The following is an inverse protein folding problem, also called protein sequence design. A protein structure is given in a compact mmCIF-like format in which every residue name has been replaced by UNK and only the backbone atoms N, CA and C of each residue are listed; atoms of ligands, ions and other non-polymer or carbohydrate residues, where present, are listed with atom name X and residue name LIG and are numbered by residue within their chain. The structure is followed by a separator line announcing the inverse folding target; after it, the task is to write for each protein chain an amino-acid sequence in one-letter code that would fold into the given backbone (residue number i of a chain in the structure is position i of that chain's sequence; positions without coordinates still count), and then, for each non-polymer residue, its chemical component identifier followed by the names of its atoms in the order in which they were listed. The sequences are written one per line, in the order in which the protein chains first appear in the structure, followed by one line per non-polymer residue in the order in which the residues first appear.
data_IF_259441383327
#
_entry.id   IF_259441383327
#
_cell.length_a   1.000
_cell.length_b   1.000
_cell.length_c   1.000
_cell.angle_alpha   90.00
_cell.angle_beta   90.00
_cell.angle_gamma   90.00
#
_symmetry.space_group_name_H-M   'P 1'
#
loop_
_entity.id
_entity.type
_entity.pdbx_description
1 polymer ?
#
# COMPACT_ATOMS: atom_id res chain seq x y z
N UNK A 1 9.90 33.12 20.42
CA UNK A 1 9.16 33.14 19.13
C UNK A 1 9.85 33.07 17.93
N UNK A 2 10.81 32.90 17.66
CA UNK A 2 11.66 32.51 16.32
C UNK A 2 11.11 32.46 15.00
N UNK A 3 10.65 33.04 14.46
CA UNK A 3 10.47 32.56 12.94
C UNK A 3 11.27 31.65 12.20
N UNK A 4 11.05 30.42 12.05
CA UNK A 4 12.66 29.71 10.97
C UNK A 4 11.97 29.82 9.37
N UNK A 5 12.76 30.33 8.54
CA UNK A 5 12.90 30.85 7.48
C UNK A 5 13.35 29.71 6.42
N UNK A 6 13.22 28.69 5.51
CA UNK A 6 13.90 27.72 4.47
C UNK A 6 15.17 28.43 4.03
N UNK A 7 16.13 27.15 4.00
CA UNK A 7 17.29 26.96 3.50
C UNK A 7 17.17 26.25 2.22
N UNK A 8 18.12 27.22 1.17
CA UNK A 8 18.28 26.81 -0.03
C UNK A 8 19.90 26.04 0.14
N UNK A 9 19.95 25.03 -0.16
CA UNK A 9 21.08 24.14 -0.33
C UNK A 9 22.10 24.39 -1.73
N UNK A 10 22.91 24.99 -1.77
CA UNK A 10 23.80 25.11 -2.93
C UNK A 10 24.76 24.40 -3.37
N UNK A 11 25.26 23.93 -4.86
CA UNK A 11 24.95 22.79 -5.45
C UNK A 11 27.04 22.22 -5.74
N UNK A 12 27.75 22.45 -4.37
CA UNK A 12 29.10 22.39 -5.08
C UNK A 12 29.36 21.75 -3.20
N UNK A 13 29.51 20.50 -3.25
CA UNK A 13 30.05 19.80 -2.55
C UNK A 13 29.62 18.02 -2.70
N UNK A 14 30.25 17.36 -3.62
CA UNK A 14 29.84 15.92 -3.64
C UNK A 14 30.90 14.97 -3.23
N UNK A 15 29.88 14.52 -1.97
CA UNK A 15 30.83 13.21 -1.56
C UNK A 15 32.25 12.97 -1.29
N UNK A 16 32.31 13.19 0.20
CA UNK A 16 33.95 12.26 0.65
C UNK A 16 33.09 11.20 1.53
N UNK A 17 32.77 9.51 1.11
CA UNK A 17 33.18 8.60 2.29
C UNK A 17 33.92 8.36 3.13
N UNK A 18 33.23 7.69 4.19
CA UNK A 18 34.04 7.47 5.46
C UNK A 18 33.14 6.61 6.82
N UNK A 19 33.76 5.73 7.02
CA UNK A 19 33.09 4.94 7.67
C UNK A 19 32.72 4.93 9.57
N UNK A 20 31.76 4.18 10.07
CA UNK A 20 31.42 4.41 11.73
C UNK A 20 32.65 5.35 12.45
N UNK A 21 32.70 6.50 12.37
CA UNK A 21 32.68 7.48 13.47
C UNK A 21 32.23 8.71 13.76
N UNK A 22 31.79 8.97 15.56
CA UNK A 22 31.45 10.00 15.64
C UNK A 22 31.82 11.79 14.97
N UNK A 23 30.95 11.84 13.44
CA UNK A 23 31.10 13.25 12.83
C UNK A 23 30.41 14.42 13.81
N UNK A 24 31.34 15.08 14.52
CA UNK A 24 31.42 16.36 15.32
C UNK A 24 31.66 17.04 14.22
N UNK A 25 30.52 17.65 13.69
CA UNK A 25 30.80 18.87 13.06
C UNK A 25 30.17 20.25 13.82
N UNK A 26 31.53 21.00 14.18
CA UNK A 26 30.93 22.51 14.69
C UNK A 26 30.27 23.17 12.84
N UNK A 27 29.61 23.42 12.94
CA UNK A 27 28.39 24.77 12.51
C UNK A 27 28.62 26.00 13.01
N UNK A 28 29.65 27.06 12.55
CA UNK A 28 28.83 28.25 12.51
C UNK A 28 27.73 29.18 11.74
N UNK A 29 26.56 29.29 13.33
CA UNK A 29 25.61 29.82 12.81
C UNK A 29 25.90 31.72 12.01
N UNK A 30 26.19 31.30 11.00
CA UNK A 30 26.49 32.77 9.99
C UNK A 30 25.07 33.49 9.43
N UNK A 31 24.20 34.45 10.60
CA UNK A 31 23.30 35.15 9.86
C UNK A 31 23.51 36.37 9.13
N UNK A 32 23.47 35.89 7.65
CA UNK A 32 24.13 36.96 6.78
C UNK A 32 22.76 38.52 6.50
N UNK A 33 23.03 39.46 6.70
CA UNK A 33 22.67 40.53 6.09
C UNK A 33 21.70 41.19 7.02
N UNK A 34 23.05 42.58 7.93
CA UNK A 34 22.87 43.69 8.00
C UNK A 34 24.00 44.19 8.83
N UNK A 35 24.69 44.82 8.55
CA UNK A 35 25.94 45.79 9.52
C UNK A 35 26.08 45.28 10.82
N UNK A 36 27.47 44.76 11.46
CA UNK A 36 27.87 44.93 12.61
C UNK A 36 27.62 45.78 14.13
N UNK A 37 27.57 45.14 14.70
CA UNK A 37 28.21 45.73 15.74
C UNK A 37 28.97 44.72 16.38
N UNK A 38 30.01 44.73 16.38
CA UNK A 38 31.39 43.93 17.19
C UNK A 38 31.00 43.37 18.81
N UNK A 39 31.72 42.74 18.96
CA UNK A 39 31.75 42.07 20.54
C UNK A 39 30.83 40.78 20.57
N UNK A 40 30.42 39.65 20.31
CA UNK A 40 30.04 38.71 20.81
C UNK A 40 30.95 37.82 21.13
N UNK A 41 32.09 37.67 21.95
CA UNK A 41 32.62 36.72 22.51
C UNK A 41 32.04 35.66 22.71
N UNK A 42 30.96 35.01 21.78
CA UNK A 42 30.52 33.39 22.23
C UNK A 42 31.00 32.21 21.77
N UNK A 43 31.97 31.30 21.77
CA UNK A 43 32.67 30.57 21.70
C UNK A 43 31.65 29.52 21.27
N UNK A 44 30.52 29.14 21.66
CA UNK A 44 29.47 28.83 21.98
C UNK A 44 28.70 27.89 20.35
N UNK A 45 29.99 27.08 20.04
CA UNK A 45 29.87 26.54 18.63
C UNK A 45 28.69 25.11 19.69
N UNK A 46 27.58 24.96 18.64
CA UNK A 46 26.56 24.13 18.83
C UNK A 46 26.90 23.22 18.26
N UNK A 47 27.18 22.18 18.74
CA UNK A 47 27.49 20.58 18.14
C UNK A 47 26.51 20.13 17.87
N UNK A 48 26.35 19.65 16.48
CA UNK A 48 24.85 19.14 15.67
C UNK A 48 25.22 17.49 15.41
N UNK A 49 23.92 16.74 15.41
CA UNK A 49 24.21 15.56 15.10
C UNK A 49 22.43 15.26 14.24
N UNK A 50 22.72 14.24 14.05
CA UNK A 50 21.63 13.62 13.24
C UNK A 50 20.62 12.69 13.97
N UNK A 51 19.22 13.61 14.16
CA UNK A 51 18.40 12.31 14.74
C UNK A 51 17.92 11.98 13.95
N UNK A 52 17.46 10.50 14.86
CA UNK A 52 16.41 9.30 14.24
C UNK A 52 14.98 9.88 14.92
N UNK A 53 13.94 10.03 13.75
CA UNK A 53 12.49 10.16 14.74
C UNK A 53 11.87 8.86 14.86
N UNK A 54 11.94 7.75 13.97
CA UNK A 54 11.84 6.08 14.34
C UNK A 54 13.63 6.01 14.50
N UNK A 55 13.40 5.54 15.92
CA UNK A 55 14.76 5.03 15.95
C UNK A 55 15.36 3.74 15.02
N UNK A 56 17.04 4.42 14.70
CA UNK A 56 17.90 2.93 13.98
C UNK A 56 17.56 1.81 14.49
N UNK A 57 17.44 1.50 15.56
CA UNK A 57 17.29 -0.26 16.43
C UNK A 57 16.02 -0.87 15.67
N UNK A 58 14.62 -0.28 15.30
CA UNK A 58 13.57 -0.63 14.98
C UNK A 58 14.10 -0.64 13.51
N UNK A 59 14.34 0.12 12.84
CA UNK A 59 14.93 -0.39 11.77
C UNK A 59 15.51 -1.20 11.16
N UNK A 60 16.96 -1.15 11.86
CA UNK A 60 17.82 -2.38 11.83
C UNK A 60 16.72 -3.88 12.48
N UNK A 61 16.19 -4.01 13.51
CA UNK A 61 15.35 -5.06 13.90
C UNK A 61 14.52 -5.25 12.55
N UNK A 62 13.73 -4.14 11.98
CA UNK A 62 12.52 -5.10 11.01
C UNK A 62 13.38 -4.93 9.75
N UNK A 63 14.05 -4.87 9.36
CA UNK A 63 15.37 -5.59 7.85
C UNK A 63 15.78 -6.56 8.46
N UNK A 64 16.06 -6.77 9.01
CA UNK A 64 16.75 -8.21 9.68
C UNK A 64 15.62 -9.15 9.97
N UNK A 65 14.42 -9.17 10.75
CA UNK A 65 13.15 -9.70 10.73
C UNK A 65 12.79 -9.84 9.16
N UNK A 66 12.49 -8.82 8.19
CA UNK A 66 12.53 -9.03 6.95
C UNK A 66 12.95 -9.83 5.55
N UNK A 67 14.59 -9.88 6.20
CA UNK A 67 15.55 -10.97 5.17
C UNK A 67 14.85 -12.35 6.29
N UNK A 68 15.25 -12.43 7.11
CA UNK A 68 15.09 -14.15 7.88
C UNK A 68 13.51 -14.59 7.37
N UNK A 69 12.53 -13.62 7.48
CA UNK A 69 11.40 -14.34 7.26
C UNK A 69 10.91 -14.40 5.25
N UNK A 70 12.12 -14.09 4.50
CA UNK A 70 12.03 -13.55 2.85
C UNK A 70 11.56 -15.48 2.42
N UNK A 71 11.05 -16.22 2.78
CA UNK A 71 10.35 -17.53 2.38
C UNK A 71 9.24 -17.42 1.97
N UNK A 72 8.74 -16.63 2.93
CA UNK A 72 6.49 -16.56 2.25
C UNK A 72 6.22 -15.31 2.20
N UNK A 73 5.26 -15.08 1.25
CA UNK A 73 5.05 -14.28 0.16
C UNK A 73 4.57 -12.86 1.02
N UNK A 74 5.70 -12.11 1.81
CA UNK A 74 5.21 -11.54 3.12
C UNK A 74 4.47 -9.91 2.53
N UNK A 75 2.90 -10.44 2.30
CA UNK A 75 2.44 -9.09 2.24
C UNK A 75 2.64 -7.70 3.06
N UNK A 76 2.76 -8.36 4.47
CA UNK A 76 3.19 -7.16 4.96
C UNK A 76 4.26 -6.12 4.96
N UNK A 77 4.99 -6.65 4.21
CA UNK A 77 6.56 -6.06 3.74
C UNK A 77 6.29 -5.42 2.68
N UNK A 78 5.63 -5.62 1.78
CA UNK A 78 4.86 -4.93 0.87
C UNK A 78 4.16 -4.05 0.95
N UNK A 79 2.92 -3.70 2.44
CA UNK A 79 2.17 -2.86 2.43
C UNK A 79 3.26 -1.52 3.22
N UNK A 80 3.93 -1.97 3.87
CA UNK A 80 5.39 -1.09 4.48
C UNK A 80 5.56 -0.49 3.69
N UNK A 81 6.42 -1.47 2.59
CA UNK A 81 6.92 -0.79 1.33
C UNK A 81 5.96 0.41 0.79
N UNK A 82 4.90 0.23 0.61
CA UNK A 82 3.86 0.97 0.08
C UNK A 82 3.85 2.46 0.84
N UNK A 83 3.68 2.11 1.86
CA UNK A 83 3.67 3.63 2.97
C UNK A 83 4.98 4.12 2.71
N UNK A 84 5.84 4.18 2.65
CA UNK A 84 7.57 4.15 2.82
C UNK A 84 7.61 5.11 1.47
N UNK A 85 6.95 4.62 0.05
CA UNK A 85 6.68 5.32 -1.04
C UNK A 85 6.35 6.75 -0.75
N UNK A 86 4.62 6.19 -0.36
CA UNK A 86 3.93 7.89 -0.25
C UNK A 86 4.86 8.62 0.33
N UNK A 87 5.39 8.33 1.62
CA UNK A 87 6.67 9.75 2.97
C UNK A 87 7.03 10.29 1.69
N UNK A 88 8.12 8.96 1.00
CA UNK A 88 9.09 9.84 -0.33
C UNK A 88 8.70 10.74 -1.15
N UNK A 89 7.30 10.78 -1.36
CA UNK A 89 6.46 11.24 -2.92
C UNK A 89 5.69 12.74 -2.04
N UNK A 90 5.38 12.48 -0.78
CA UNK A 90 5.42 13.73 -0.08
C UNK A 90 6.14 14.74 0.37
N UNK A 91 7.44 14.20 0.94
CA UNK A 91 8.77 14.35 1.01
C UNK A 91 9.29 15.67 0.12
N UNK A 92 9.27 14.56 -1.12
CA UNK A 92 9.52 15.55 -2.37
C UNK A 92 8.79 16.60 -3.04
N UNK A 93 7.29 16.69 -2.74
CA UNK A 93 7.27 17.56 -2.96
C UNK A 93 6.97 19.08 -2.74
N UNK A 94 7.58 20.12 -1.67
CA UNK A 94 7.54 20.53 -2.02
C UNK A 94 9.11 21.20 -2.05
N UNK A 95 9.67 20.89 -3.17
CA UNK A 95 11.16 20.54 -3.98
C UNK A 95 10.86 21.16 -5.39
N UNK A 96 10.47 22.33 -5.79
CA UNK A 96 10.40 22.74 -7.20
C UNK A 96 11.23 23.01 -7.60
N UNK A 97 11.97 22.34 -8.96
CA UNK A 97 13.24 22.57 -9.68
C UNK A 97 14.03 21.76 -9.94
N UNK A 98 14.34 20.23 -9.68
CA UNK A 98 14.99 19.70 -10.15
C UNK A 98 14.87 18.05 -10.42
N UNK A 99 14.29 18.37 -11.51
CA UNK A 99 13.52 17.33 -12.13
C UNK A 99 14.65 15.65 -11.68
N UNK A 100 16.05 16.13 -11.57
CA UNK A 100 17.35 15.32 -11.55
C UNK A 100 16.73 14.75 -10.08
N UNK A 101 17.25 15.66 -8.51
CA UNK A 101 17.01 14.89 -7.55
C UNK A 101 15.20 13.93 -7.41
N UNK A 102 14.72 14.55 -7.85
CA UNK A 102 13.22 13.71 -7.59
C UNK A 102 13.62 12.66 -8.47
N UNK A 103 14.10 12.11 -9.76
CA UNK A 103 14.24 11.28 -10.37
C UNK A 103 14.93 10.17 -9.76
N UNK A 104 16.44 11.02 -8.96
CA UNK A 104 17.64 9.73 -8.30
C UNK A 104 16.78 9.28 -7.26
N UNK A 105 15.70 9.82 -6.45
CA UNK A 105 15.48 9.44 -5.65
C UNK A 105 14.22 8.68 -5.66
N UNK A 106 12.88 8.71 -6.57
CA UNK A 106 12.23 7.94 -7.01
C UNK A 106 13.18 6.38 -7.93
N UNK A 107 14.35 6.62 -8.43
CA UNK A 107 14.83 5.51 -8.82
C UNK A 107 15.13 4.66 -8.12
N UNK A 108 15.97 5.08 -6.36
CA UNK A 108 16.42 4.31 -5.77
C UNK A 108 16.00 3.50 -5.31
N UNK A 109 14.49 4.10 -4.63
CA UNK A 109 13.46 3.36 -4.03
C UNK A 109 12.71 2.93 -4.88
N UNK A 110 12.24 2.74 -6.53
CA UNK A 110 12.17 1.96 -7.08
C UNK A 110 13.42 0.57 -7.02
N UNK A 111 14.27 1.01 -7.52
CA UNK A 111 15.65 0.04 -7.19
C UNK A 111 15.62 -0.79 -6.33
N UNK A 112 15.56 -0.12 -4.92
CA UNK A 112 15.27 -0.58 -3.40
C UNK A 112 14.00 -1.82 -3.54
N UNK A 113 12.67 -1.38 -4.24
CA UNK A 113 11.74 -2.35 -4.58
C UNK A 113 12.00 -3.08 -5.30
N UNK A 114 12.72 -3.31 -6.15
CA UNK A 114 13.30 -4.33 -7.41
C UNK A 114 14.49 -4.96 -6.73
N UNK A 115 15.10 -4.71 -5.99
CA UNK A 115 16.02 -5.56 -5.48
C UNK A 115 15.38 -5.95 -4.18
N UNK A 116 14.47 -5.68 -3.36
CA UNK A 116 13.83 -7.06 -2.85
C UNK A 116 12.43 -7.52 -3.37
N UNK A 117 12.20 -6.93 -3.99
CA UNK A 117 11.41 -7.98 -5.16
C UNK A 117 12.36 -9.27 -5.92
N UNK A 118 13.42 -9.05 -6.20
CA UNK A 118 14.66 -10.20 -6.39
C UNK A 118 14.96 -10.59 -5.65
N UNK A 119 14.90 -9.86 -4.37
CA UNK A 119 15.79 -11.08 -3.21
C UNK A 119 14.30 -12.04 -2.67
N UNK A 120 12.89 -11.45 -2.87
CA UNK A 120 12.13 -11.83 -2.42
C UNK A 120 11.08 -13.00 -2.99
N UNK A 121 11.80 -13.22 -4.15
CA UNK A 121 10.94 -13.97 -5.10
C UNK A 121 11.67 -15.77 -5.38
N UNK A 122 12.97 -15.93 -4.63
CA UNK A 122 13.97 -17.23 -5.03
C UNK A 122 13.75 -17.36 -6.65
N UNK A 123 13.20 -16.33 -7.25
CA UNK A 123 13.26 -16.93 -9.06
C UNK A 123 14.49 -16.96 -10.20
N UNK A 124 15.67 -17.02 -9.08
CA UNK A 124 16.76 -16.63 -9.89
C UNK A 124 17.88 -17.77 -9.47
N UNK A 125 18.11 -18.90 -10.43
CA UNK A 125 18.78 -20.19 -10.26
C UNK A 125 20.11 -19.60 -11.00
N UNK A 126 20.27 -18.44 -10.94
CA UNK A 126 21.56 -17.72 -11.65
C UNK A 126 22.17 -16.37 -11.36
N UNK A 127 22.06 -15.92 -10.02
CA UNK A 127 22.95 -15.25 -9.47
C UNK A 127 24.10 -14.48 -10.09
N UNK A 128 24.09 -13.73 -11.19
CA UNK A 128 25.05 -12.59 -10.83
C UNK A 128 24.64 -11.43 -10.89
N UNK A 129 24.14 -10.80 -10.29
CA UNK A 129 24.02 -9.41 -10.06
C UNK A 129 25.08 -8.65 -10.43
N UNK A 130 25.50 -8.07 -10.93
CA UNK A 130 26.92 -6.95 -11.74
C UNK A 130 27.68 -6.67 -10.46
N UNK A 131 28.85 -6.83 -10.30
CA UNK A 131 29.73 -6.96 -9.51
C UNK A 131 29.65 -5.47 -8.43
N UNK A 132 29.57 -4.51 -9.32
CA UNK A 132 28.87 -2.95 -8.78
C UNK A 132 27.68 -2.82 -8.02
N UNK A 133 27.13 -3.73 -8.06
CA UNK A 133 25.56 -4.06 -6.94
C UNK A 133 26.30 -4.58 -5.87
N UNK A 134 27.38 -5.40 -6.00
CA UNK A 134 27.93 -6.35 -4.13
C UNK A 134 28.59 -5.05 -3.52
N UNK A 135 29.22 -4.37 -3.92
CA UNK A 135 29.80 -2.93 -3.43
C UNK A 135 28.95 -2.53 -3.23
N UNK A 136 27.97 -2.18 -4.09
CA UNK A 136 26.59 -1.48 -3.42
C UNK A 136 25.77 -1.57 -2.40
N UNK A 137 26.01 -3.20 -1.88
CA UNK A 137 25.03 -4.02 -0.89
C UNK A 137 24.65 -3.29 0.54
N UNK A 138 26.54 -2.97 0.93
CA UNK A 138 26.68 -2.04 2.21
C UNK A 138 25.75 -0.78 2.12
N UNK A 139 26.32 -0.12 1.26
CA UNK A 139 25.72 1.46 0.81
C UNK A 139 24.04 1.24 1.00
N UNK A 140 23.93 0.55 -0.14
CA UNK A 140 22.15 0.21 -0.06
C UNK A 140 21.76 -0.25 1.91
N UNK A 141 22.03 -1.34 1.73
CA UNK A 141 21.46 -1.53 3.28
C UNK A 141 21.69 -0.41 4.33
N UNK A 142 22.72 -0.01 4.22
CA UNK A 142 22.76 1.64 5.32
C UNK A 142 21.85 2.86 4.66
N UNK A 143 22.07 2.94 3.09
CA UNK A 143 20.94 4.18 2.64
C UNK A 143 19.56 3.56 3.11
N UNK A 144 19.18 2.24 2.87
CA UNK A 144 17.65 1.42 3.16
C UNK A 144 17.70 1.70 5.15
N UNK A 145 18.18 1.44 5.35
CA UNK A 145 18.35 1.78 7.15
C UNK A 145 18.37 2.79 7.17
N UNK A 146 19.08 3.61 6.68
CA UNK A 146 19.52 4.77 7.33
C UNK A 146 18.51 6.16 6.59
N UNK A 147 17.94 5.61 5.53
CA UNK A 147 17.35 6.85 4.95
C UNK A 147 15.75 6.12 4.73
N UNK A 148 14.69 6.10 5.45
CA UNK A 148 13.02 6.82 5.26
C UNK A 148 13.18 8.22 5.63
N UNK A 149 12.06 8.60 4.34
CA UNK A 149 11.78 10.06 4.21
C UNK A 149 11.58 10.80 5.20
N UNK A 150 11.81 11.74 5.45
CA UNK A 150 11.45 12.64 6.89
C UNK A 150 11.76 12.02 8.04
N UNK A 151 12.81 10.77 8.17
CA UNK A 151 12.79 10.35 9.27
C UNK A 151 14.08 10.66 10.00
N UNK A 152 14.93 11.45 9.06
CA UNK A 152 16.33 12.10 10.02
C UNK A 152 15.94 13.65 9.83
N UNK A 153 16.02 14.59 11.35
CA UNK A 153 16.38 15.96 11.35
C UNK A 153 17.62 15.99 11.80
N UNK A 154 18.29 17.36 11.63
CA UNK A 154 19.23 18.20 12.29
C UNK A 154 19.34 19.02 13.38
N UNK A 155 19.99 18.30 14.35
CA UNK A 155 19.97 19.20 15.96
C UNK A 155 21.24 19.19 16.63
N UNK A 156 20.96 19.91 18.25
CA UNK A 156 21.84 19.70 18.93
C UNK A 156 22.29 18.19 19.25
N UNK A 157 23.50 18.34 19.87
CA UNK A 157 24.09 16.37 19.74
C UNK A 157 23.25 16.07 21.03
N UNK A 158 22.83 14.88 21.00
CA UNK A 158 22.19 14.39 22.39
C UNK A 158 21.97 14.81 23.92
N UNK A 159 24.07 15.14 23.76
CA UNK A 159 24.47 15.41 25.12
C UNK A 159 24.09 16.65 26.22
N UNK A 160 23.44 17.57 24.80
CA UNK A 160 22.66 18.98 25.15
C UNK A 160 21.62 19.29 24.78
N UNK A 161 20.71 18.05 24.41
CA UNK A 161 19.35 18.18 24.82
C UNK A 161 18.37 17.59 25.78
N UNK A 162 17.84 18.21 26.35
CA UNK A 162 17.16 17.49 27.98
C UNK A 162 16.29 16.50 27.48
N UNK A 163 15.42 16.94 26.28
CA UNK A 163 14.17 16.38 25.65
C UNK A 163 14.60 15.05 25.04
N UNK A 164 16.06 14.72 24.83
CA UNK A 164 16.34 13.34 23.83
C UNK A 164 15.56 12.26 24.10
N UNK A 165 14.74 11.72 23.15
CA UNK A 165 14.40 10.38 23.16
C UNK A 165 15.25 9.25 23.36
N UNK A 166 16.32 9.17 23.04
CA UNK A 166 17.13 7.86 22.68
C UNK A 166 17.18 7.01 21.76
N UNK A 167 16.79 5.97 22.51
CA UNK A 167 16.13 4.79 21.61
C UNK A 167 14.60 4.90 21.27
N UNK A 168 13.76 6.06 22.25
CA UNK A 168 12.34 6.37 21.77
C UNK A 168 11.92 6.53 20.13
N UNK A 169 10.85 7.00 20.16
CA UNK A 169 10.12 7.69 19.40
C UNK A 169 10.58 9.39 19.21
N UNK A 170 10.79 10.33 18.28
CA UNK A 170 11.34 11.45 18.75
C UNK A 170 9.78 12.01 18.79
N UNK A 171 8.74 12.15 19.64
CA UNK A 171 7.28 12.77 19.82
C UNK A 171 7.43 14.32 19.23
N UNK A 172 8.66 14.99 20.52
CA UNK A 172 8.64 16.27 19.56
C UNK A 172 8.77 16.94 18.05
N UNK A 173 9.05 15.63 17.35
CA UNK A 173 9.75 15.87 15.62
C UNK A 173 8.54 16.49 15.08
N UNK A 174 7.29 16.16 15.98
CA UNK A 174 5.67 16.83 15.23
C UNK A 174 5.89 18.08 15.09
N UNK A 175 6.62 18.80 15.69
CA UNK A 175 6.74 20.43 15.60
C UNK A 175 7.71 20.98 14.59
N UNK A 176 8.46 19.86 13.94
CA UNK A 176 9.85 20.16 12.95
C UNK A 176 9.43 19.60 11.92
N UNK A 177 8.46 18.44 11.64
CA UNK A 177 7.86 17.57 10.43
C UNK A 177 6.77 17.94 9.89
N UNK A 178 6.01 18.42 10.99
CA UNK A 178 4.26 18.68 10.63
C UNK A 178 3.69 17.53 11.63
N UNK A 179 2.44 17.70 11.69
CA UNK A 179 1.62 16.43 12.23
C UNK A 179 1.16 15.74 11.44
N UNK A 180 1.12 15.72 10.31
CA UNK A 180 0.67 14.49 8.95
C UNK A 180 1.93 14.09 8.86
N UNK A 181 3.15 14.58 8.68
CA UNK A 181 4.08 13.48 8.77
C UNK A 181 4.57 12.66 9.81
N UNK A 182 4.43 13.31 10.61
CA UNK A 182 4.36 12.50 12.14
C UNK A 182 3.46 11.65 12.43
N UNK A 183 2.73 11.59 11.84
CA UNK A 183 1.29 10.40 12.07
C UNK A 183 1.51 9.37 11.56
N UNK A 184 2.24 9.52 10.14
CA UNK A 184 2.92 8.59 9.17
C UNK A 184 3.93 8.50 9.57
N UNK A 185 5.04 8.29 10.21
CA UNK A 185 5.88 8.06 10.80
C UNK A 185 6.01 7.37 11.91
N UNK A 186 5.13 8.11 12.93
CA UNK A 186 4.19 7.17 13.95
C UNK A 186 3.86 5.44 13.71
N UNK A 187 2.82 5.55 12.38
CA UNK A 187 2.36 4.57 12.05
C UNK A 187 3.12 3.19 11.40
N UNK A 188 4.14 3.70 10.61
CA UNK A 188 5.45 3.26 10.24
C UNK A 188 6.15 2.30 11.33
N UNK A 189 6.41 3.18 12.02
CA UNK A 189 6.41 2.79 13.26
C UNK A 189 6.48 1.58 14.33
N UNK A 190 4.89 1.83 14.15
CA UNK A 190 4.29 0.72 14.62
C UNK A 190 4.38 -0.67 14.02
N UNK A 191 3.65 -0.27 12.48
CA UNK A 191 4.13 -1.60 11.71
C UNK A 191 5.19 -2.14 12.27
N UNK A 192 6.09 -1.28 12.02
CA UNK A 192 7.32 -1.97 11.42
C UNK A 192 8.16 -2.81 13.45
N UNK A 193 7.12 -2.25 14.11
CA UNK A 193 7.73 -2.86 16.02
C UNK A 193 6.72 -3.77 15.55
N UNK A 194 5.61 -3.90 15.23
CA UNK A 194 4.49 -4.99 15.18
C UNK A 194 5.26 -6.29 14.38
N UNK A 195 5.31 -5.87 13.19
CA UNK A 195 6.58 -6.80 12.00
C UNK A 195 7.59 -7.53 12.86
N UNK A 196 8.60 -7.16 13.71
CA UNK A 196 9.23 -7.82 14.79
C UNK A 196 9.13 -8.29 15.63
N UNK A 197 7.88 -7.78 16.42
CA UNK A 197 7.10 -8.34 17.97
C UNK A 197 6.50 -9.64 17.15
N UNK A 198 5.99 -10.12 16.36
CA UNK A 198 5.45 -11.28 16.00
C UNK A 198 5.80 -12.91 16.31
N UNK A 199 7.23 -12.53 17.04
CA UNK A 199 7.79 -13.64 17.88
C UNK A 199 7.36 -13.48 19.38
N UNK A 200 7.16 -12.67 19.77
CA UNK A 200 7.26 -12.12 21.08
C UNK A 200 5.24 -11.96 21.50
N UNK A 201 4.10 -12.08 20.50
CA UNK A 201 2.77 -12.22 20.53
C UNK A 201 2.27 -13.10 21.41
N UNK A 202 2.37 -13.46 22.43
CA UNK A 202 1.31 -14.89 23.22
C UNK A 202 0.78 -13.70 24.25
N UNK A 203 0.84 -12.55 24.66
CA UNK A 203 0.10 -12.57 26.15
C UNK A 203 0.01 -10.70 26.03
N UNK A 204 -1.36 -10.24 25.69
CA UNK A 204 -2.09 -8.86 25.49
C UNK A 204 -2.71 -8.84 25.40
N UNK A 205 -3.91 -8.40 25.86
CA UNK A 205 -5.55 -8.40 25.65
C UNK A 205 -5.80 -6.82 25.22
N UNK A 206 -5.16 -5.93 24.54
CA UNK A 206 -5.42 -4.45 23.82
C UNK A 206 -4.44 -4.27 22.73
N UNK A 207 -3.95 -5.39 22.20
CA UNK A 207 -2.87 -5.18 21.01
C UNK A 207 -4.00 -5.23 19.77
N UNK A 208 -3.58 -4.50 19.28
CA UNK A 208 -4.38 -4.28 17.22
C UNK A 208 -3.48 -5.20 16.30
N UNK A 209 -4.57 -6.58 16.00
CA UNK A 209 -4.77 -7.49 15.03
C UNK A 209 -3.64 -7.75 14.08
N UNK A 210 -3.04 -8.77 13.98
CA UNK A 210 -2.21 -9.75 13.67
C UNK A 210 -2.46 -9.76 12.22
N UNK A 211 -1.74 -9.61 11.26
CA UNK A 211 -1.72 -10.22 9.79
C UNK A 211 -2.59 -11.64 9.39
N UNK A 212 -2.86 -12.17 10.67
CA UNK A 212 -3.31 -13.44 10.30
C UNK A 212 -4.69 -12.84 10.76
N UNK A 213 -5.07 -11.46 10.95
CA UNK A 213 -6.06 -10.79 11.59
C UNK A 213 -6.64 -10.01 10.45
N UNK A 214 -5.53 -9.44 9.56
CA UNK A 214 -6.23 -8.94 8.25
C UNK A 214 -6.10 -10.00 7.33
N UNK A 215 -5.92 -10.79 7.08
CA UNK A 215 -6.23 -11.52 6.64
C UNK A 215 -7.72 -12.92 7.00
N UNK A 216 -8.03 -12.46 8.94
CA UNK A 216 -8.78 -13.36 8.95
C UNK A 216 -9.79 -11.92 9.19
N UNK A 217 -9.78 -10.46 9.03
CA UNK A 217 -10.57 -9.62 8.36
C UNK A 217 -11.32 -9.63 7.59
N UNK A 218 -10.81 -9.85 6.04
CA UNK A 218 -10.80 -10.16 5.04
C UNK A 218 -11.49 -10.90 4.62
N UNK A 219 -11.16 -12.57 5.55
CA UNK A 219 -12.21 -13.62 5.98
C UNK A 219 -13.57 -13.52 6.74
N UNK A 220 -13.14 -12.49 7.82
CA UNK A 220 -14.52 -12.66 8.69
C UNK A 220 -15.76 -11.73 7.83
N UNK A 221 -14.98 -10.98 7.25
CA UNK A 221 -15.84 -10.24 6.16
C UNK A 221 -16.04 -10.71 4.74
N UNK A 222 -15.75 -12.05 4.11
CA UNK A 222 -15.85 -12.99 3.31
C UNK A 222 -15.62 -12.39 2.00
N UNK A 223 -14.45 -11.63 1.70
CA UNK A 223 -13.86 -10.66 0.57
C UNK A 223 -12.29 -11.54 0.09
N UNK A 224 -12.25 -12.59 0.69
CA UNK A 224 -10.67 -13.05 -0.07
C UNK A 224 -10.83 -13.16 -1.68
N UNK A 225 -11.98 -13.96 -2.07
CA UNK A 225 -12.07 -14.19 -3.47
C UNK A 225 -11.98 -12.62 -3.94
N UNK A 226 -12.67 -12.19 -3.79
CA UNK A 226 -13.20 -10.11 -4.18
C UNK A 226 -11.77 -9.84 -3.95
N UNK A 227 -10.74 -9.70 -3.20
CA UNK A 227 -9.27 -9.26 -3.29
C UNK A 227 -9.12 -10.03 -4.34
N UNK A 228 -8.60 -11.16 -4.54
CA UNK A 228 -8.09 -12.10 -5.44
C UNK A 228 -7.79 -11.33 -6.97
N UNK A 229 -9.42 -11.51 -7.26
CA UNK A 229 -9.96 -10.82 -8.11
C UNK A 229 -9.29 -9.49 -8.89
N UNK A 230 -9.78 -9.26 -7.65
CA UNK A 230 -9.37 -7.30 -8.46
C UNK A 230 -7.44 -7.05 -8.31
N UNK A 231 -7.10 -7.97 -7.38
CA UNK A 231 -5.47 -7.90 -7.54
C UNK A 231 -5.09 -8.51 -9.47
N UNK A 232 -5.66 -9.40 -9.54
CA UNK A 232 -5.49 -10.17 -10.61
C UNK A 232 -5.96 -9.06 -11.93
N UNK A 233 -6.82 -8.09 -11.86
CA UNK A 233 -6.91 -6.69 -12.64
C UNK A 233 -6.01 -6.06 -12.45
N UNK A 234 -5.48 -5.50 -11.56
CA UNK A 234 -4.60 -4.72 -11.39
C UNK A 234 -3.09 -5.27 -11.89
N UNK A 235 -2.72 -5.97 -11.65
CA UNK A 235 -1.38 -6.72 -11.81
C UNK A 235 -1.19 -6.86 -13.40
N UNK A 236 -2.20 -7.13 -14.30
CA UNK A 236 -2.47 -7.10 -15.45
C UNK A 236 -2.76 -5.75 -15.94
N UNK A 237 -3.76 -5.55 -16.89
CA UNK A 237 -4.52 -4.54 -17.77
C UNK A 237 -4.93 -3.19 -17.17
N UNK A 238 -4.98 -3.75 -15.52
CA UNK A 238 -5.71 -2.36 -14.64
C UNK A 238 -7.18 -2.30 -14.99
N UNK A 239 -7.72 -0.54 -14.71
CA UNK A 239 -9.11 -0.23 -15.32
C UNK A 239 -9.19 0.16 -16.57
N UNK A 240 -9.92 0.00 -17.62
CA UNK A 240 -10.54 0.42 -18.77
C UNK A 240 -11.31 1.35 -18.33
N UNK A 241 -11.88 2.54 -18.75
CA UNK A 241 -13.03 3.57 -18.46
C UNK A 241 -13.98 3.04 -19.54
N UNK A 242 -15.68 2.76 -18.93
CA UNK A 242 -16.50 2.84 -19.26
C UNK A 242 -17.47 3.89 -19.39
N UNK A 243 -16.98 5.22 -19.94
CA UNK A 243 -18.12 6.22 -19.92
C UNK A 243 -19.14 6.61 -20.61
N UNK A 244 -19.87 5.77 -21.29
CA UNK A 244 -21.09 5.29 -21.95
C UNK A 244 -21.91 5.16 -20.59
N UNK A 245 -21.81 4.73 -19.04
CA UNK A 245 -22.29 4.21 -18.21
C UNK A 245 -22.25 5.00 -16.81
N UNK A 246 -22.96 5.63 -16.42
CA UNK A 246 -22.53 6.57 -14.81
C UNK A 246 -21.93 5.79 -13.88
N UNK A 247 -22.71 4.63 -13.76
CA UNK A 247 -22.02 3.90 -12.22
C UNK A 247 -22.24 2.74 -12.97
N UNK A 248 -22.43 1.49 -11.91
CA UNK A 248 -21.62 -0.10 -12.25
C UNK A 248 -22.83 -0.69 -11.89
N UNK A 249 -24.35 0.20 -11.57
CA UNK A 249 -25.76 0.12 -11.63
C UNK A 249 -26.58 0.31 -13.23
N UNK A 250 -25.74 1.54 -13.68
CA UNK A 250 -26.35 1.50 -14.99
C UNK A 250 -26.15 0.60 -16.33
N UNK A 251 -24.43 -0.34 -15.75
CA UNK A 251 -24.14 -0.77 -16.47
C UNK A 251 -25.12 -2.32 -16.43
N UNK A 252 -25.45 -2.50 -15.00
CA UNK A 252 -25.70 -3.92 -14.71
C UNK A 252 -27.01 -4.08 -15.37
N UNK A 253 -27.92 -2.47 -15.51
CA UNK A 253 -29.77 -2.67 -15.56
C UNK A 253 -29.32 -2.61 -17.34
N UNK A 254 -28.33 -2.42 -17.46
CA UNK A 254 -27.72 -2.55 -19.24
C UNK A 254 -27.60 -3.90 -19.80
N UNK A 255 -26.78 -4.57 -18.93
CA UNK A 255 -26.16 -6.32 -19.06
C UNK A 255 -27.39 -7.07 -19.52
N UNK A 256 -27.21 -8.06 -20.35
CA UNK A 256 -27.89 -9.53 -20.67
C UNK A 256 -26.42 -10.39 -19.88
N UNK A 257 -28.04 -11.51 -18.99
CA UNK A 257 -26.92 -12.27 -18.82
C UNK A 257 -26.03 -13.30 -19.54
N UNK A 258 -26.29 -13.55 -21.30
CA UNK A 258 -25.11 -14.03 -21.31
C UNK A 258 -24.23 -13.81 -22.19
N UNK A 259 -24.03 -12.11 -22.79
CA UNK A 259 -22.98 -11.76 -23.20
C UNK A 259 -22.49 -10.67 -22.24
N UNK A 260 -23.05 -9.81 -21.21
CA UNK A 260 -22.63 -8.93 -20.67
C UNK A 260 -22.20 -9.07 -19.60
N UNK A 261 -22.36 -10.21 -18.49
CA UNK A 261 -22.22 -10.81 -17.49
C UNK A 261 -20.95 -11.97 -17.59
N UNK A 262 -21.71 -12.95 -18.49
CA UNK A 262 -21.24 -13.63 -18.16
C UNK A 262 -19.99 -13.59 -19.88
N UNK A 263 -19.99 -13.00 -20.66
CA UNK A 263 -19.10 -12.79 -21.91
C UNK A 263 -17.98 -11.66 -21.21
N UNK A 264 -18.24 -10.77 -21.22
CA UNK A 264 -17.72 -9.68 -20.45
C UNK A 264 -16.60 -10.14 -19.16
N UNK A 265 -17.53 -10.97 -18.37
CA UNK A 265 -17.04 -11.15 -16.89
C UNK A 265 -15.96 -12.30 -17.20
N UNK A 266 -15.67 -13.08 -18.82
CA UNK A 266 -14.63 -14.16 -19.26
C UNK A 266 -13.60 -13.31 -19.51
N UNK A 267 -13.87 -12.00 -20.33
CA UNK A 267 -12.82 -11.62 -20.76
C UNK A 267 -12.47 -10.71 -19.67
N UNK A 268 -12.85 -9.74 -19.00
CA UNK A 268 -12.45 -9.40 -17.65
C UNK A 268 -11.16 -9.92 -16.38
N UNK A 269 -12.09 -11.56 -16.27
CA UNK A 269 -10.94 -12.45 -15.93
C UNK A 269 -9.71 -12.81 -16.69
N UNK A 270 -9.62 -12.25 -17.59
CA UNK A 270 -8.41 -12.68 -19.06
C UNK A 270 -8.62 -13.96 -19.32
N UNK A 271 -9.61 -14.54 -19.61
CA UNK A 271 -10.41 -15.78 -20.13
C UNK A 271 -10.25 -15.43 -21.66
N UNK A 272 -9.76 -15.58 -22.92
CA UNK A 272 -9.38 -16.09 -24.00
C UNK A 272 -8.06 -15.84 -24.46
N UNK A 273 -7.58 -15.79 -25.86
CA UNK A 273 -6.55 -16.32 -26.36
C UNK A 273 -5.92 -14.47 -26.38
N UNK A 274 -6.14 -13.64 -26.40
CA UNK A 274 -6.08 -12.29 -26.55
C UNK A 274 -5.97 -11.40 -25.34
N UNK A 275 -7.03 -11.61 -24.56
CA UNK A 275 -7.16 -10.50 -23.28
C UNK A 275 -6.41 -11.29 -22.10
N UNK A 276 -5.63 -9.97 -21.80
CA UNK A 276 -5.02 -9.83 -20.06
C UNK A 276 -6.33 -9.57 -19.27
N UNK A 277 -5.90 -10.06 -18.16
CA UNK A 277 -7.15 -9.62 -16.99
C UNK A 277 -7.39 -7.74 -16.93
N UNK A 278 -8.54 -7.69 -16.67
CA UNK A 278 -8.69 -5.92 -16.49
C UNK A 278 -10.06 -5.67 -15.74
N UNK A 279 -10.26 -4.68 -15.58
CA UNK A 279 -11.89 -4.14 -14.70
C UNK A 279 -12.13 -2.74 -15.99
N UNK A 280 -13.43 -2.63 -15.17
CA UNK A 280 -13.85 -1.36 -15.75
C UNK A 280 -14.31 -0.61 -14.32
N UNK A 281 -13.83 0.63 -14.83
CA UNK A 281 -13.93 2.38 -13.95
C UNK A 281 -15.38 2.97 -15.05
N UNK A 282 -16.38 3.30 -13.94
CA UNK A 282 -17.40 4.14 -14.59
C UNK A 282 -17.09 5.31 -14.39
N UNK A 283 -18.23 6.39 -15.21
CA UNK A 283 -17.94 8.11 -14.68
C UNK A 283 -18.65 8.71 -12.98
N UNK A 284 -19.21 7.95 -12.27
CA UNK A 284 -18.95 8.13 -11.25
C UNK A 284 -18.22 7.64 -10.00
N UNK A 285 -17.35 6.96 -10.72
CA UNK A 285 -15.90 6.31 -9.78
C UNK A 285 -16.00 5.44 -9.35
N UNK A 286 -17.68 4.34 -9.05
CA UNK A 286 -17.80 2.64 -9.17
C UNK A 286 -16.67 2.45 -10.46
N UNK A 287 -16.92 0.67 -9.97
CA UNK A 287 -15.85 -0.25 -10.74
C UNK A 287 -16.36 -1.51 -10.81
N UNK A 288 -15.60 -2.20 -11.37
CA UNK A 288 -16.19 -3.58 -12.06
C UNK A 288 -15.11 -4.49 -12.30
N UNK A 289 -14.27 -5.98 -12.09
CA UNK A 289 -13.74 -6.62 -12.08
C UNK A 289 -14.29 -8.41 -12.84
N UNK A 290 -13.79 -8.91 -13.43
CA UNK A 290 -14.49 -10.26 -13.96
C UNK A 290 -14.19 -11.39 -13.13
N UNK A 291 -14.92 -11.95 -12.57
CA UNK A 291 -14.92 -13.25 -11.94
C UNK A 291 -14.98 -14.61 -12.54
N UNK A 292 -14.60 -15.50 -12.31
CA UNK A 292 -14.74 -16.99 -12.75
C UNK A 292 -15.30 -17.90 -11.49
N UNK A 293 -16.31 -19.39 -12.09
CA UNK A 293 -16.21 -20.24 -11.02
C UNK A 293 -15.15 -20.96 -10.89
N UNK A 294 -14.05 -20.80 -11.04
CA UNK A 294 -12.83 -21.43 -10.44
C UNK A 294 -12.11 -20.63 -9.69
N UNK A 295 -12.65 -18.67 -9.54
CA UNK A 295 -12.44 -18.45 -7.95
C UNK A 295 -12.95 -18.41 -6.88
N UNK A 296 -14.02 -19.05 -7.50
CA UNK A 296 -14.92 -19.57 -6.54
C UNK A 296 -14.36 -21.41 -5.85
N UNK A 297 -13.69 -22.40 -6.80
CA UNK A 297 -13.09 -23.09 -6.56
C UNK A 297 -12.65 -23.54 -4.99
N UNK A 298 -12.79 -24.21 -4.25
CA UNK A 298 -12.31 -24.35 -3.14
C UNK A 298 -12.06 -23.10 -2.10
N UNK A 299 -13.21 -22.22 -2.57
CA UNK A 299 -13.05 -20.34 -2.11
C UNK A 299 -13.81 -20.89 -0.47
N UNK A 300 -13.34 -20.37 0.42
CA UNK A 300 -13.83 -20.07 1.75
C UNK A 300 -14.71 -18.54 2.45
N UNK A 301 -15.39 -17.76 1.03
CA UNK A 301 -16.25 -16.77 1.18
C UNK A 301 -17.76 -17.55 1.17
N UNK A 302 -18.71 -17.10 2.03
CA UNK A 302 -19.66 -17.68 2.19
C UNK A 302 -20.58 -18.06 1.03
N UNK A 303 -20.64 -17.01 0.16
CA UNK A 303 -21.43 -16.87 -0.75
C UNK A 303 -21.16 -18.47 -1.81
N UNK A 304 -19.97 -18.80 -1.48
CA UNK A 304 -19.42 -20.16 -2.32
C UNK A 304 -20.31 -21.21 -2.53
N UNK A 305 -20.73 -21.00 -0.72
CA UNK A 305 -21.78 -22.11 -0.20
C UNK A 305 -23.25 -21.90 -0.48
N UNK A 306 -23.63 -20.82 -0.69
CA UNK A 306 -25.29 -20.07 -0.58
C UNK A 306 -25.31 -21.17 -1.64
N UNK A 307 -25.02 -21.88 -2.56
CA UNK A 307 -25.62 -22.48 -4.12
C UNK A 307 -24.35 -23.55 -4.25
N UNK A 308 -24.74 -25.16 -3.77
CA UNK A 308 -23.87 -25.94 -4.40
C UNK A 308 -23.18 -25.87 -5.37
N UNK A 309 -23.35 -25.06 -6.53
CA UNK A 309 -23.01 -25.23 -7.73
C UNK A 309 -21.49 -24.65 -7.80
N UNK A 310 -21.02 -24.39 -6.85
CA UNK A 310 -19.80 -23.34 -7.58
C UNK A 310 -18.79 -23.97 -6.61
N UNK A 311 -18.85 -25.11 -5.58
CA UNK A 311 -17.55 -25.98 -4.75
C UNK A 311 -17.30 -27.27 -5.44
N UNK A 312 -18.09 -27.57 -6.48
CA UNK A 312 -17.93 -29.58 -6.06
C UNK A 312 -17.75 -29.99 -7.65
N UNK A 313 -18.43 -29.38 -8.41
CA UNK A 313 -18.53 -29.89 -10.01
C UNK A 313 -17.72 -29.49 -10.61
N UNK A 314 -17.02 -30.01 -11.80
CA UNK A 314 -15.74 -30.26 -13.03
C UNK A 314 -16.72 -28.81 -14.11
N UNK A 315 -17.99 -28.25 -13.76
CA UNK A 315 -18.77 -27.77 -14.59
C UNK A 315 -18.34 -25.71 -13.51
N UNK A 316 -18.04 -25.84 -12.63
CA UNK A 316 -17.24 -24.91 -12.03
C UNK A 316 -16.75 -23.98 -12.85
N UNK A 317 -15.67 -23.97 -14.21
CA UNK A 317 -15.55 -24.04 -15.12
C UNK A 317 -16.06 -23.29 -16.22
N UNK A 318 -17.57 -23.49 -16.50
CA UNK A 318 -18.41 -22.87 -17.26
C UNK A 318 -19.04 -21.82 -16.62
N UNK A 319 -18.84 -21.04 -15.06
CA UNK A 319 -19.25 -20.15 -14.72
C UNK A 319 -18.52 -18.44 -14.68
N UNK A 320 -19.05 -17.67 -15.03
CA UNK A 320 -18.44 -16.50 -15.24
C UNK A 320 -18.68 -15.53 -14.98
N UNK A 321 -18.74 -14.22 -14.20
CA UNK A 321 -19.26 -13.19 -13.97
C UNK A 321 -18.46 -11.72 -13.64
N UNK A 322 -19.08 -10.94 -12.64
CA UNK A 322 -18.78 -9.74 -12.46
C UNK A 322 -19.03 -9.09 -10.82
N UNK A 323 -17.90 -8.29 -10.36
CA UNK A 323 -17.75 -8.24 -9.13
C UNK A 323 -18.07 -6.53 -8.92
N UNK A 324 -18.89 -5.99 -8.38
CA UNK A 324 -19.26 -4.28 -8.47
C UNK A 324 -18.58 -3.98 -7.32
N UNK A 325 -18.49 -2.49 -7.46
CA UNK A 325 -17.93 -1.83 -6.18
C UNK A 325 -18.62 -0.71 -6.73
N UNK A 326 -18.53 0.12 -5.37
CA UNK A 326 -19.17 1.94 -5.30
C UNK A 326 -18.24 2.70 -5.74
N UNK A 327 -18.40 4.15 -5.52
CA UNK A 327 -17.61 5.21 -6.09
C UNK A 327 -16.80 5.02 -4.83
N UNK A 328 -16.70 4.30 -3.55
CA UNK A 328 -15.69 4.75 -2.67
C UNK A 328 -15.26 2.89 -2.22
N UNK A 329 -14.73 2.07 -3.37
CA UNK A 329 -14.37 1.23 -3.67
C UNK A 329 -14.75 0.16 -2.30
N UNK A 330 -16.03 -0.06 -2.22
CA UNK A 330 -16.81 -0.83 -0.87
C UNK A 330 -17.51 -1.92 -2.06
N UNK A 331 -17.18 -3.48 -1.42
CA UNK A 331 -18.14 -4.21 -2.14
C UNK A 331 -19.91 -4.09 -2.44
N UNK A 332 -20.08 -4.37 -3.50
CA UNK A 332 -21.59 -4.05 -3.81
C UNK A 332 -22.24 -5.44 -3.84
N UNK A 333 -21.99 -5.92 -4.81
CA UNK A 333 -22.66 -7.22 -5.55
C UNK A 333 -21.71 -8.25 -6.50
N UNK A 334 -21.84 -9.34 -6.04
CA UNK A 334 -21.44 -10.68 -7.18
C UNK A 334 -22.40 -10.93 -8.28
N UNK A 335 -22.87 -11.14 -9.08
CA UNK A 335 -23.23 -11.49 -10.56
C UNK A 335 -22.45 -12.57 -11.00
N UNK A 336 -22.57 -14.23 -11.16
CA UNK A 336 -22.36 -15.14 -11.89
C UNK A 336 -23.56 -15.77 -12.44
N UNK A 337 -22.69 -16.12 -14.18
CA UNK A 337 -24.23 -16.99 -14.27
C UNK A 337 -23.01 -18.06 -15.17
N UNK A 338 -23.70 -19.55 -16.16
CA UNK A 338 -22.69 -20.40 -16.19
C UNK A 338 -23.58 -20.02 -18.33
N UNK A 339 -22.69 -20.10 -19.14
CA UNK A 339 -23.01 -20.18 -20.61
C UNK A 339 -24.65 -20.35 -21.10
N UNK A 340 -25.17 -21.62 -20.06
CA UNK A 340 -26.68 -21.94 -20.29
C UNK A 340 -27.68 -21.31 -19.89
N UNK A 341 -27.45 -20.74 -18.64
CA UNK A 341 -28.26 -20.08 -17.75
C UNK A 341 -27.97 -18.85 -18.10
N UNK A 342 -27.26 -18.25 -18.57
CA UNK A 342 -26.68 -16.88 -18.99
C UNK A 342 -27.95 -16.85 -20.74
N UNK A 343 -28.04 -17.47 -20.98
CA UNK A 343 -28.55 -17.99 -22.24
C UNK A 343 -30.28 -17.95 -21.94
N UNK A 344 -30.73 -18.70 -20.62
CA UNK A 344 -32.00 -18.29 -20.67
C UNK A 344 -32.34 -16.94 -19.74
N UNK A 345 -31.04 -16.10 -19.70
CA UNK A 345 -31.43 -14.43 -19.19
C UNK A 345 -32.06 -15.11 -17.54
N UNK A 346 -30.99 -15.76 -17.03
CA UNK A 346 -30.31 -15.95 -15.43
C UNK A 346 -29.01 -16.19 -14.74
N UNK A 347 -29.52 -16.18 -13.53
CA UNK A 347 -28.23 -16.26 -13.13
C UNK A 347 -28.04 -16.53 -11.33
N UNK A 348 -26.86 -15.78 -10.71
CA UNK A 348 -26.67 -15.56 -9.64
C UNK A 348 -26.47 -14.62 -8.77
N UNK A 349 -27.07 -13.75 -7.77
CA UNK A 349 -26.81 -12.35 -7.21
C UNK A 349 -26.02 -12.58 -6.16
N UNK A 350 -25.27 -12.29 -5.47
CA UNK A 350 -24.97 -11.91 -4.55
C UNK A 350 -24.67 -10.91 -3.51
N UNK A 351 -25.40 -9.92 -2.26
CA UNK A 351 -24.94 -8.62 -2.43
C UNK A 351 -24.64 -8.60 -1.25
N UNK A 352 -23.47 -7.45 -1.16
CA UNK A 352 -22.65 -7.78 0.04
C UNK A 352 -23.82 -6.57 0.84
N UNK A 353 -23.73 -7.21 2.55
CA UNK A 353 -24.21 -6.50 3.56
C UNK A 353 -24.16 -6.96 4.60
N UNK A 354 -23.80 -6.20 5.80
CA UNK A 354 -23.10 -6.46 6.97
C UNK A 354 -21.96 -7.42 7.27
N UNK A 355 -21.13 -7.36 6.22
CA UNK A 355 -20.02 -7.90 6.32
C UNK A 355 -20.31 -9.39 5.80
N UNK A 356 -21.29 -9.65 5.02
CA UNK A 356 -21.07 -11.26 4.47
C UNK A 356 -21.77 -10.75 3.34
N UNK A 357 -21.89 -11.85 2.92
CA UNK A 357 -22.94 -11.65 1.02
C UNK A 357 -24.23 -12.92 1.39
N UNK A 358 -25.53 -11.94 1.08
CA UNK A 358 -27.10 -12.35 0.82
C UNK A 358 -27.44 -13.14 -0.78
N UNK A 359 -27.40 -14.22 -0.71
CA UNK A 359 -28.09 -14.33 -1.89
C UNK A 359 -29.36 -14.02 -2.17
N UNK A 360 -29.12 -13.39 -3.43
CA UNK A 360 -30.91 -13.03 -4.20
C UNK A 360 -30.93 -13.52 -5.20
N UNK A 361 -32.36 -14.69 -5.35
CA UNK A 361 -33.11 -15.44 -6.67
C UNK A 361 -33.85 -14.13 -7.27
N UNK A 362 -33.60 -13.15 -7.22
CA UNK A 362 -34.51 -11.99 -7.92
C UNK A 362 -33.98 -11.08 -8.56
N UNK A 363 -33.88 -11.30 -10.21
CA UNK A 363 -33.25 -9.96 -10.61
C UNK A 363 -33.45 -8.78 -10.70
N UNK A 364 -34.67 -8.07 -10.20
CA UNK A 364 -34.66 -6.55 -9.96
C UNK A 364 -34.06 -6.85 -8.20
N UNK A 365 -33.57 -7.25 -8.06
CA UNK A 365 -32.75 -6.74 -6.57
C UNK A 365 -31.81 -5.25 -6.30
N UNK A 366 -31.22 -4.94 -7.43
CA UNK A 366 -30.51 -4.01 -7.74
C UNK A 366 -31.30 -2.63 -7.58
N UNK A 367 -32.50 -2.43 -8.33
CA UNK A 367 -33.78 -1.95 -7.79
C UNK A 367 -34.25 -2.02 -6.32
N UNK A 368 -34.95 -3.14 -5.65
CA UNK A 368 -35.41 -3.53 -4.75
C UNK A 368 -34.54 -3.00 -3.23
N UNK A 369 -33.16 -3.56 -3.72
CA UNK A 369 -32.40 -3.48 -2.28
C UNK A 369 -31.45 -1.75 -2.46
N UNK A 370 -31.32 -1.62 -3.14
CA UNK A 370 -30.76 -0.17 -3.52
C UNK A 370 -31.68 1.21 -3.54
N UNK A 371 -32.89 0.87 -4.11
CA UNK A 371 -33.88 2.36 -4.00
C UNK A 371 -32.83 3.25 -4.67
N UNK A 372 -32.47 3.09 -5.83
CA UNK A 372 -31.50 4.22 -6.90
C UNK A 372 -30.09 4.59 -6.42
N UNK A 373 -30.19 3.72 -5.12
CA UNK A 373 -28.82 4.28 -4.74
C UNK A 373 -27.56 3.29 -5.69
N UNK A 374 -26.02 3.68 -5.36
CA UNK A 374 -24.97 3.06 -6.36
C UNK A 374 -24.06 2.72 -4.78
N UNK A 375 -24.23 3.09 -3.65
CA UNK A 375 -23.13 2.79 -2.64
C UNK A 375 -23.89 1.69 -2.34
N UNK A 376 -22.44 0.85 -1.41
CA UNK A 376 -22.51 -0.27 -1.05
C UNK A 376 -23.58 -0.10 0.51
N UNK A 377 -24.46 -1.10 0.72
CA UNK A 377 -25.32 -1.19 1.54
C UNK A 377 -24.80 -1.62 2.81
N UNK A 378 -23.52 -1.97 3.12
CA UNK A 378 -22.08 -1.92 4.16
C UNK A 378 -21.45 -0.82 3.69
N UNK A 379 -21.62 0.56 4.79
CA UNK A 379 -21.23 1.55 4.90
C UNK A 379 -19.93 1.45 5.95
N UNK A 380 -19.89 -0.01 6.24
CA UNK A 380 -18.76 0.00 7.16
C UNK A 380 -17.24 -1.24 6.23
N UNK A 381 -18.00 -1.30 5.28
CA UNK A 381 -17.09 -2.21 4.43
C UNK A 381 -15.76 -1.91 3.90
N UNK A 382 -14.80 -3.10 4.02
CA UNK A 382 -13.72 -2.36 3.41
C UNK A 382 -13.79 -2.14 2.18
N UNK A 383 -12.72 -1.01 1.92
CA UNK A 383 -12.56 -0.01 0.58
C UNK A 383 -11.24 -0.82 0.24
N UNK A 384 -11.57 -0.68 -1.44
CA UNK A 384 -10.64 -1.42 -2.14
C UNK A 384 -10.02 0.21 -3.29
N UNK A 385 -8.76 0.63 -2.67
CA UNK A 385 -8.32 1.79 -3.54
C UNK A 385 -7.79 0.88 -5.59
N UNK A 386 -8.41 1.67 -6.36
CA UNK A 386 -7.77 1.16 -7.64
C UNK A 386 -7.18 2.59 -8.62
#
# INVERSE_FOLDING_TARGET
WVKWTSWRCDRSTVFSLFPQRTDTGSYCFGTRGTTTPSTGSGNNQVRLARHHIIPVRILINFFNSAVQRNGEHNTVLSDIMNLMGLLSDDALTPYPGSDSLREFIRRDLHNIRNLQTLSVMDSETENSPPLDVLFSADYLVRSVCLWIPANIFIGPVPEIRSEDPRDQFEENSRYIIGEENFQRLDTLRRLMISYVDTETLEQDPNCLIPIETVKTSIKSYNLIIVAKVLERAKKNSGFTVKSSYNSWKDWYAASHWDYDIYGSGKAMAGQGLIYNAYGYKFSDNSFAVGILGTDAKNGKDNWVNMKNDFTETESVKDYAGQVYFDKNGRPVTIVITSNAWGQAGSGWSFIYNNGKWEYESTDSWDERRFAGRTESLDSKAPRFLI
#
